data_IF_742933847931
#
_entry.id   IF_742933847931
#
_cell.length_a   1.000
_cell.length_b   1.000
_cell.length_c   1.000
_cell.angle_alpha   90.00
_cell.angle_beta   90.00
_cell.angle_gamma   90.00
#
_symmetry.space_group_name_H-M   'P 1'
#
loop_
_entity.id
_entity.type
_entity.pdbx_description
1 polymer ?
#
# COMPACT_ATOMS: atom_id res chain seq x y z
N UNK A 1 -5.61 -3.33 10.33
CA UNK A 1 -7.07 -3.50 11.16
C UNK A 1 -8.01 -3.19 10.12
N UNK A 2 -9.39 -3.51 11.20
CA UNK A 2 -10.60 -3.39 10.32
C UNK A 2 -11.88 -2.73 10.38
N UNK A 3 -12.25 -2.33 9.57
CA UNK A 3 -13.61 -1.53 9.35
C UNK A 3 -14.47 -1.83 8.89
N UNK A 4 -15.89 -1.70 9.17
CA UNK A 4 -16.76 -1.52 8.30
C UNK A 4 -18.11 -0.22 8.22
N UNK A 5 -18.51 0.23 7.60
CA UNK A 5 -19.63 0.84 7.78
C UNK A 5 -19.99 1.15 6.09
N UNK A 6 -21.17 2.39 6.24
CA UNK A 6 -22.07 2.83 5.21
C UNK A 6 -20.98 4.04 4.51
N UNK A 7 -20.34 4.26 3.37
CA UNK A 7 -19.93 5.25 2.96
C UNK A 7 -20.70 6.98 3.01
N UNK A 8 -20.16 7.66 3.90
CA UNK A 8 -20.95 8.98 4.15
C UNK A 8 -20.48 10.11 3.21
N UNK A 9 -18.72 10.00 3.06
CA UNK A 9 -18.05 11.37 1.85
C UNK A 9 -17.21 10.36 1.20
N UNK A 10 -16.68 10.59 0.36
CA UNK A 10 -15.33 10.31 -0.58
C UNK A 10 -14.99 10.95 -1.83
N UNK A 11 -14.00 11.90 -1.05
CA UNK A 11 -13.80 13.01 -1.83
C UNK A 11 -12.00 13.46 -2.11
N UNK A 12 -11.50 14.18 -2.43
CA UNK A 12 -10.44 15.15 -1.96
C UNK A 12 -10.43 15.82 -0.93
N UNK A 13 -9.36 15.58 0.15
CA UNK A 13 -9.14 16.41 1.39
C UNK A 13 -9.77 17.89 1.31
N UNK A 14 -9.37 18.14 -0.21
CA UNK A 14 -9.61 19.68 0.06
C UNK A 14 -10.73 20.04 -0.17
N UNK A 15 -11.58 19.26 -1.26
CA UNK A 15 -13.55 19.33 -0.88
C UNK A 15 -14.26 19.18 -0.13
N UNK A 16 -13.40 18.23 1.10
CA UNK A 16 -13.82 17.95 2.22
C UNK A 16 -13.06 19.10 3.58
N UNK A 17 -12.59 19.69 3.09
CA UNK A 17 -12.29 21.16 3.53
C UNK A 17 -11.10 21.10 5.07
N UNK A 18 -10.20 19.53 4.62
CA UNK A 18 -9.26 18.97 5.62
C UNK A 18 -7.54 19.78 4.58
N UNK A 19 -7.21 20.62 4.96
CA UNK A 19 -5.70 21.10 4.79
C UNK A 19 -4.75 20.51 4.82
N UNK A 20 -4.68 19.52 5.90
CA UNK A 20 -3.60 18.87 6.43
C UNK A 20 -3.29 17.60 5.54
N UNK A 21 -4.22 17.18 4.87
CA UNK A 21 -4.33 15.71 4.22
C UNK A 21 -4.34 16.39 2.31
N UNK A 22 -4.08 17.46 2.16
CA UNK A 22 -3.92 17.70 0.56
C UNK A 22 -3.23 16.74 -0.42
N UNK A 23 -3.90 16.41 -1.54
CA UNK A 23 -3.58 16.01 -2.06
C UNK A 23 -4.32 14.19 -1.42
N UNK A 24 -4.55 14.05 -1.05
CA UNK A 24 -5.36 12.70 -0.78
C UNK A 24 -6.45 13.03 -0.60
N UNK A 25 -7.27 11.61 -0.65
CA UNK A 25 -8.81 11.22 -1.25
C UNK A 25 -8.78 10.92 0.61
N UNK A 26 -9.91 10.79 0.64
CA UNK A 26 -10.66 10.92 2.67
C UNK A 26 -12.08 9.88 1.70
N UNK A 27 -12.36 9.01 2.92
CA UNK A 27 -13.34 7.84 3.13
C UNK A 27 -13.82 8.15 4.60
N UNK A 28 -14.84 8.82 4.62
CA UNK A 28 -15.96 8.90 5.87
C UNK A 28 -16.44 7.84 5.78
N UNK A 29 -16.96 6.70 7.05
CA UNK A 29 -17.81 5.99 7.36
C UNK A 29 -18.81 6.71 8.47
N UNK A 30 -20.13 6.16 8.15
CA UNK A 30 -21.15 6.45 9.34
C UNK A 30 -20.62 5.54 10.30
N UNK A 31 -20.99 5.87 11.92
CA UNK A 31 -20.84 5.83 12.92
C UNK A 31 -19.29 5.24 13.48
N UNK A 32 -18.27 5.85 12.08
CA UNK A 32 -17.01 5.43 12.51
C UNK A 32 -15.96 7.30 12.63
N UNK A 33 -16.12 7.47 13.65
CA UNK A 33 -15.42 8.69 13.84
C UNK A 33 -13.72 9.15 13.04
N UNK A 34 -13.12 7.93 12.94
CA UNK A 34 -11.68 7.74 12.47
C UNK A 34 -12.13 8.08 10.78
N UNK A 35 -10.88 8.71 10.42
CA UNK A 35 -10.88 9.30 8.60
C UNK A 35 -9.79 8.11 8.28
N UNK A 36 -10.46 7.40 7.15
CA UNK A 36 -9.42 6.79 6.43
C UNK A 36 -9.03 7.58 4.89
N UNK A 37 -7.92 7.57 4.61
CA UNK A 37 -6.78 7.93 3.35
C UNK A 37 -6.34 7.11 2.12
N UNK A 38 -6.37 8.03 1.01
CA UNK A 38 -5.81 7.36 -0.02
C UNK A 38 -5.04 8.36 -0.51
N UNK A 39 -4.06 7.31 -1.58
CA UNK A 39 -3.24 8.50 -2.39
C UNK A 39 -3.91 9.66 -3.94
N UNK A 40 -3.68 10.03 -4.66
CA UNK A 40 -4.31 10.72 -4.94
C UNK A 40 -4.86 9.89 -6.57
N UNK A 41 -3.71 8.72 -6.69
CA UNK A 41 -3.81 8.22 -7.96
C UNK A 41 -4.74 6.87 -7.49
N UNK A 42 -4.69 5.75 -5.88
CA UNK A 42 -5.56 5.64 -5.74
C UNK A 42 -7.13 5.87 -5.84
N UNK A 43 -7.48 7.07 -4.88
CA UNK A 43 -8.38 7.48 -4.96
C UNK A 43 -9.59 8.37 -5.98
N UNK A 44 -8.69 8.22 -6.70
CA UNK A 44 -9.33 8.87 -8.14
C UNK A 44 -10.29 7.09 -8.89
N UNK A 45 -9.40 6.67 -9.08
CA UNK A 45 -9.78 4.98 -9.65
C UNK A 45 -11.15 4.71 -8.70
N UNK A 46 -10.99 4.41 -7.02
CA UNK A 46 -11.90 4.63 -6.54
C UNK A 46 -13.08 5.51 -6.67
N UNK A 47 -13.10 6.63 -7.05
CA UNK A 47 -14.24 7.46 -6.87
C UNK A 47 -15.14 7.17 -7.97
N UNK A 48 -14.67 6.50 -9.37
CA UNK A 48 -15.33 6.30 -10.41
C UNK A 48 -16.85 5.04 -9.92
N UNK A 49 -16.19 4.54 -9.41
CA UNK A 49 -16.77 3.21 -8.79
C UNK A 49 -17.67 3.10 -7.58
N UNK A 50 -16.73 4.15 -6.25
CA UNK A 50 -17.66 4.03 -4.67
C UNK A 50 -18.63 5.19 -4.86
N UNK A 51 -20.12 4.63 -4.31
CA UNK A 51 -21.50 5.33 -4.40
C UNK A 51 -20.82 5.83 -2.50
N UNK A 52 -21.33 6.90 -2.81
CA UNK A 52 -21.82 7.21 -1.37
C UNK A 52 -23.51 6.86 -0.76
N UNK A 53 -23.55 5.66 0.76
CA UNK A 53 -24.32 5.18 0.41
C UNK A 53 -24.50 3.71 0.73
N UNK A 54 -23.07 3.35 0.00
CA UNK A 54 -22.56 2.12 -0.11
C UNK A 54 -21.81 1.47 1.20
N UNK A 55 -22.32 0.12 1.42
CA UNK A 55 -21.90 -0.38 3.13
C UNK A 55 -20.51 -1.29 2.28
N UNK A 56 -19.33 -0.48 3.50
CA UNK A 56 -17.73 -0.89 2.59
C UNK A 56 -17.26 -2.08 4.32
N UNK A 57 -16.18 -2.81 3.31
CA UNK A 57 -15.35 -3.26 4.37
C UNK A 57 -14.01 -2.54 3.96
N UNK A 58 -13.27 -2.55 4.74
CA UNK A 58 -12.07 -1.67 4.34
C UNK A 58 -10.57 -2.54 5.58
N UNK A 59 -9.87 -2.30 5.19
CA UNK A 59 -8.16 -2.86 5.98
C UNK A 59 -7.43 -1.65 5.94
N UNK A 60 -7.16 -1.18 7.12
CA UNK A 60 -6.18 0.05 6.88
C UNK A 60 -5.35 0.02 7.81
N UNK A 61 -3.91 0.65 7.42
CA UNK A 61 -2.54 0.28 8.64
C UNK A 61 -2.90 1.52 9.48
N UNK A 62 -2.68 1.83 10.76
CA UNK A 62 -2.55 2.38 11.64
C UNK A 62 -1.46 3.60 11.69
N UNK A 63 -1.40 4.56 10.44
CA UNK A 63 -0.57 5.18 10.11
C UNK A 63 -0.82 6.62 11.05
N UNK A 64 0.56 7.59 10.28
CA UNK A 64 -0.20 8.66 10.85
C UNK A 64 -1.72 9.57 10.15
N UNK A 65 -2.43 8.76 9.22
CA UNK A 65 -3.11 9.01 8.35
C UNK A 65 -4.18 8.10 8.00
N UNK A 66 -4.05 6.80 9.46
CA UNK A 66 -4.79 5.40 8.54
C UNK A 66 -5.29 4.89 7.74
N UNK A 67 -4.03 4.69 6.77
CA UNK A 67 -3.97 4.93 5.00
C UNK A 67 -4.67 3.20 5.13
N UNK A 68 -5.86 3.17 3.56
CA UNK A 68 -6.71 2.16 3.72
C UNK A 68 -5.44 1.07 2.58
N UNK A 69 -5.64 -0.16 2.80
CA UNK A 69 -4.70 -1.11 2.07
C UNK A 69 -5.23 -1.93 1.32
N UNK A 70 -6.66 -2.46 2.12
CA UNK A 70 -8.48 -2.64 1.21
C UNK A 70 -9.24 -2.36 0.96
N UNK A 71 -10.26 -2.12 0.12
CA UNK A 71 -11.42 -1.72 0.40
C UNK A 71 -13.13 -2.38 -0.46
N UNK A 72 -13.70 -3.03 -0.02
CA UNK A 72 -14.69 -3.91 -0.36
C UNK A 72 -15.47 -3.18 -0.19
N UNK A 73 -16.62 -2.86 -1.34
CA UNK A 73 -17.92 -2.47 -1.32
C UNK A 73 -18.86 -2.86 -1.86
N UNK A 74 -19.66 -3.77 -0.77
CA UNK A 74 -21.19 -4.20 -1.50
C UNK A 74 -21.81 -3.37 -2.35
N UNK A 75 -21.97 -3.56 -3.38
CA UNK A 75 -22.97 -3.05 -4.41
C UNK A 75 -24.38 -3.83 -4.57
N UNK A 76 -25.04 -3.40 -3.85
CA UNK A 76 -26.76 -4.15 -3.61
C UNK A 76 -27.08 -4.33 -4.33
N UNK A 77 -26.71 -4.20 -5.42
CA UNK A 77 -27.48 -4.91 -6.91
C UNK A 77 -27.21 -6.06 -7.26
N UNK A 78 -26.38 -6.64 -6.64
CA UNK A 78 -25.57 -7.88 -7.49
C UNK A 78 -24.67 -8.42 -8.44
N UNK A 79 -24.13 -6.92 -8.79
CA UNK A 79 -23.51 -6.41 -10.02
C UNK A 79 -22.35 -5.86 -9.38
N UNK A 80 -20.91 -6.00 -9.64
CA UNK A 80 -19.67 -5.79 -9.37
C UNK A 80 -19.27 -4.93 -7.99
N UNK A 81 -19.20 -5.97 -6.97
CA UNK A 81 -18.20 -5.46 -5.67
C UNK A 81 -16.84 -4.85 -6.12
N UNK A 82 -17.01 -3.41 -5.45
CA UNK A 82 -15.54 -2.80 -6.04
C UNK A 82 -14.65 -3.67 -4.76
N UNK A 83 -13.55 -4.00 -5.20
CA UNK A 83 -12.91 -4.88 -4.87
C UNK A 83 -11.13 -4.05 -5.01
N UNK A 84 -10.92 -3.68 -3.57
CA UNK A 84 -8.96 -2.79 -3.67
C UNK A 84 -8.51 -2.94 -3.14
N UNK A 85 -7.45 -3.71 -3.32
CA UNK A 85 -6.20 -4.08 -2.90
C UNK A 85 -4.89 -3.49 -2.76
N UNK A 86 -4.72 -2.90 -2.40
CA UNK A 86 -3.25 -2.44 -1.94
C UNK A 86 -2.14 -3.36 -2.17
N UNK A 87 -1.61 -3.21 -3.24
CA UNK A 87 -0.07 -4.05 -3.28
C UNK A 87 0.56 -3.28 -2.31
N UNK A 88 0.51 -2.95 -1.20
CA UNK A 88 1.46 -2.39 -0.23
C UNK A 88 2.76 -1.97 -0.51
N UNK A 89 3.20 -0.76 -0.56
CA UNK A 89 4.55 -0.09 -0.34
C UNK A 89 5.71 -1.17 0.36
N UNK A 90 5.07 -1.79 1.55
CA UNK A 90 5.71 -2.84 2.87
C UNK A 90 6.32 -4.44 1.96
N UNK A 91 5.46 -4.52 0.76
CA UNK A 91 5.75 -5.88 0.14
C UNK A 91 7.00 -4.72 -1.39
N UNK A 92 6.77 -3.83 -1.58
CA UNK A 92 8.05 -3.42 -2.22
C UNK A 92 9.40 -3.43 -1.66
N UNK A 93 8.83 -3.08 -0.43
CA UNK A 93 10.36 -2.63 0.51
C UNK A 93 10.48 -4.10 1.01
N UNK A 94 9.94 -5.08 0.87
CA UNK A 94 10.51 -6.37 1.24
C UNK A 94 11.43 -6.85 -0.01
N UNK A 95 10.62 -6.51 -1.06
CA UNK A 95 11.57 -6.93 -2.39
C UNK A 95 12.62 -6.26 -2.60
N UNK A 96 12.67 -5.45 -2.62
CA UNK A 96 14.25 -4.12 -2.75
C UNK A 96 14.60 -5.02 -1.60
N UNK A 97 14.74 -4.85 0.05
CA UNK A 97 15.65 -5.81 0.74
C UNK A 97 16.16 -6.87 0.18
N UNK A 98 15.22 -7.76 -0.14
CA UNK A 98 15.90 -8.96 -0.51
C UNK A 98 16.84 -9.14 -2.05
N UNK A 99 16.65 -7.79 -2.79
CA UNK A 99 17.10 -7.55 -3.64
C UNK A 99 18.68 -7.37 -3.27
N UNK A 100 18.93 -6.33 -2.26
CA UNK A 100 20.07 -5.86 -1.96
C UNK A 100 20.76 -6.74 -1.20
N UNK A 101 19.91 -7.61 -0.52
CA UNK A 101 20.71 -8.40 0.01
C UNK A 101 21.10 -9.53 -0.84
N UNK A 102 20.69 -10.37 -1.61
CA UNK A 102 20.97 -10.96 -2.78
C UNK A 102 22.21 -10.32 -3.41
N UNK A 103 21.94 -8.75 -3.97
CA UNK A 103 23.42 -8.61 -4.28
C UNK A 103 24.58 -8.25 -3.84
N UNK A 104 24.44 -8.02 -2.39
CA UNK A 104 25.82 -8.46 -1.25
C UNK A 104 26.40 -9.48 -0.97
N UNK A 105 25.42 -10.88 -1.13
CA UNK A 105 25.59 -11.92 -1.56
C UNK A 105 26.73 -11.87 -2.95
N UNK A 106 26.21 -11.81 -3.30
CA UNK A 106 26.80 -11.92 -4.99
C UNK A 106 28.02 -11.86 -5.48
N UNK A 107 28.23 -10.43 -4.31
CA UNK A 107 29.86 -9.72 -4.90
C UNK A 107 30.54 -10.53 -3.57
N UNK A 108 29.98 -10.56 -2.38
CA UNK A 108 30.96 -11.25 -1.06
C UNK A 108 31.35 -12.56 -1.84
N UNK A 109 30.78 -13.51 -2.43
CA UNK A 109 30.68 -15.04 -3.02
C UNK A 109 32.25 -14.59 -4.45
N UNK A 110 32.25 -13.22 -4.86
CA UNK A 110 32.50 -13.40 -6.67
C UNK A 110 34.45 -13.25 -5.35
N UNK A 111 34.05 -12.00 -4.47
CA UNK A 111 35.31 -12.10 -3.49
C UNK A 111 35.86 -12.97 -2.80
N UNK A 112 35.41 -13.87 -2.41
CA UNK A 112 35.87 -14.99 -1.83
C UNK A 112 36.62 -16.42 -2.73
N UNK A 113 35.80 -16.18 -4.04
CA UNK A 113 36.46 -16.88 -5.06
C UNK A 113 37.87 -16.41 -5.77
N UNK A 114 37.92 -15.05 -6.18
CA UNK A 114 39.03 -13.99 -6.14
C UNK A 114 39.64 -14.40 -5.62
N UNK A 115 40.05 -14.43 -4.51
CA UNK A 115 40.91 -14.94 -3.41
C UNK A 115 41.69 -15.92 -3.22
N UNK A 116 40.34 -17.09 -3.26
CA UNK A 116 40.65 -18.54 -3.54
C UNK A 116 41.28 -18.90 -4.49
N UNK A 117 41.05 -18.20 -5.87
CA UNK A 117 42.32 -18.43 -7.26
C UNK A 117 43.67 -17.89 -6.92
N UNK A 118 43.35 -16.63 -6.07
CA UNK A 118 44.71 -15.94 -6.19
C UNK A 118 45.59 -16.76 -4.99
N UNK A 119 45.18 -16.79 -4.13
CA UNK A 119 45.99 -17.68 -3.21
C UNK A 119 46.24 -19.31 -3.53
N UNK A 120 45.60 -19.87 -4.31
CA UNK A 120 46.09 -20.89 -5.17
C UNK A 120 47.35 -21.25 -6.43
N UNK A 121 46.93 -19.79 -6.79
CA UNK A 121 47.81 -19.31 -7.90
C UNK A 121 49.14 -19.05 -7.01
N UNK A 122 49.74 -18.62 -5.76
CA UNK A 122 50.63 -18.08 -4.95
C UNK A 122 51.10 -19.30 -4.18
N UNK A 123 50.47 -20.13 -4.83
CA UNK A 123 50.91 -21.61 -4.06
C UNK A 123 51.51 -22.74 -4.88
N UNK A 124 51.65 -22.44 -6.35
CA UNK A 124 51.83 -23.00 -7.05
C UNK A 124 53.17 -22.22 -8.12
N UNK A 125 53.10 -21.33 -7.62
CA UNK A 125 54.54 -20.36 -8.06
C UNK A 125 55.58 -20.56 -7.07
#
# INVERSE_FOLDING_TARGET
MHAEGTVVAFDTAENLGQTDLSGRYVLELENDPIQYTFTAEEGAKIAEELQVGETVSLQYERSTFHTVVQLQADSGSGEDALHYQLHTIADQKRTQARVIAAAVYAVFVILCIGAFVRGKKKRRA
#
